data_IF_074965888580
#
_entry.id   IF_074965888580
#
_cell.length_a   1.000
_cell.length_b   1.000
_cell.length_c   1.000
_cell.angle_alpha   90.00
_cell.angle_beta   90.00
_cell.angle_gamma   90.00
#
_symmetry.space_group_name_H-M   'P 1'
#
loop_
_entity.id
_entity.type
_entity.pdbx_description
1 polymer ?
#
# COMPACT_ATOMS: atom_id res chain seq x y z
N UNK A 1 -42.09 -49.36 -2.78
CA UNK A 1 -41.20 -48.89 -2.95
C UNK A 1 -40.95 -47.28 -2.84
N UNK A 2 -40.06 -47.47 -2.26
CA UNK A 2 -39.73 -45.89 -1.45
C UNK A 2 -38.70 -45.37 -2.36
N UNK A 3 -39.08 -44.40 -2.97
CA UNK A 3 -37.44 -43.72 -3.77
C UNK A 3 -36.98 -42.79 -2.80
N UNK A 4 -36.40 -42.68 -2.63
CA UNK A 4 -34.78 -41.94 -1.94
C UNK A 4 -34.61 -40.70 -3.00
N UNK A 5 -35.02 -39.44 -2.70
CA UNK A 5 -34.93 -38.05 -3.65
C UNK A 5 -33.63 -37.72 -2.76
N UNK A 6 -32.27 -37.87 -3.12
CA UNK A 6 -30.88 -37.46 -3.24
C UNK A 6 -30.64 -36.06 -3.15
N UNK A 7 -30.93 -35.06 -2.17
CA UNK A 7 -30.63 -33.33 -2.85
C UNK A 7 -29.22 -33.52 -2.70
N UNK A 8 -28.99 -32.85 -4.24
CA UNK A 8 -26.60 -32.90 -4.60
C UNK A 8 -27.07 -31.36 -3.77
N UNK A 9 -26.42 -31.10 -2.76
CA UNK A 9 -26.22 -29.67 -2.21
C UNK A 9 -25.07 -29.04 -3.09
N UNK A 10 -25.42 -28.31 -4.36
CA UNK A 10 -23.98 -28.00 -4.88
C UNK A 10 -23.40 -26.64 -3.94
N UNK A 11 -22.06 -27.33 -3.52
CA UNK A 11 -21.42 -26.27 -2.85
C UNK A 11 -21.14 -24.98 -3.91
N UNK A 12 -21.92 -23.79 -3.84
CA UNK A 12 -21.72 -22.51 -4.72
C UNK A 12 -20.00 -22.37 -3.74
N UNK A 13 -18.92 -21.67 -5.25
CA UNK A 13 -17.81 -21.65 -4.34
C UNK A 13 -18.51 -19.90 -3.61
N UNK A 14 -17.62 -19.32 -2.34
CA UNK A 14 -18.23 -18.30 -1.79
C UNK A 14 -16.94 -17.25 -2.92
N UNK A 15 -17.59 -16.67 -3.56
CA UNK A 15 -16.89 -15.20 -3.82
C UNK A 15 -16.87 -14.53 -2.97
N UNK A 16 -15.49 -14.37 -2.82
CA UNK A 16 -14.75 -13.68 -1.72
C UNK A 16 -15.71 -11.97 -2.32
N UNK A 17 -16.30 -11.09 -1.86
CA UNK A 17 -16.35 -10.02 -2.17
C UNK A 17 -15.15 -9.36 -2.30
N UNK A 18 -14.64 -9.19 -3.74
CA UNK A 18 -13.38 -8.20 -4.21
C UNK A 18 -13.64 -7.03 -4.21
N UNK A 19 -13.65 -6.62 -3.62
CA UNK A 19 -13.10 -4.98 -3.08
C UNK A 19 -12.16 -4.12 -3.67
N UNK A 20 -12.48 -3.67 -5.06
CA UNK A 20 -11.24 -3.12 -6.09
C UNK A 20 -11.11 -1.47 -5.76
N UNK A 21 -9.99 -1.00 -6.12
CA UNK A 21 -9.08 0.37 -6.47
C UNK A 21 -9.03 0.23 -7.58
N UNK A 22 -9.04 1.66 -8.42
CA UNK A 22 -8.65 1.88 -9.51
C UNK A 22 -7.38 2.65 -9.35
N UNK A 23 -6.04 1.82 -9.38
CA UNK A 23 -4.91 2.96 -9.52
C UNK A 23 -4.49 3.39 -10.32
N UNK A 24 -5.41 3.77 -11.74
CA UNK A 24 -5.29 4.94 -12.84
C UNK A 24 -5.85 6.08 -12.02
N UNK A 25 -6.53 6.25 -11.28
CA UNK A 25 -7.27 7.11 -10.41
C UNK A 25 -6.78 7.73 -9.23
N UNK A 26 -5.74 7.05 -8.59
CA UNK A 26 -4.72 7.62 -8.05
C UNK A 26 -3.62 8.36 -8.99
N UNK A 27 -3.36 7.69 -9.62
CA UNK A 27 -2.21 7.97 -10.83
C UNK A 27 -2.30 9.19 -11.73
N UNK A 28 -3.96 9.29 -11.51
CA UNK A 28 -4.32 10.74 -12.30
C UNK A 28 -4.15 12.09 -11.20
N UNK A 29 -4.95 11.65 -10.10
CA UNK A 29 -5.11 12.38 -8.54
C UNK A 29 -3.22 12.95 -8.41
N UNK A 30 -2.29 12.50 -8.25
CA UNK A 30 -1.15 12.92 -8.44
C UNK A 30 -0.47 13.23 -9.02
N UNK A 31 -1.29 13.25 -10.34
CA UNK A 31 -0.28 14.07 -11.11
C UNK A 31 -1.02 15.79 -11.25
N UNK A 32 -2.15 15.81 -10.68
CA UNK A 32 -2.70 17.37 -10.51
C UNK A 32 -2.49 17.64 -9.17
N UNK A 33 -1.87 17.08 -7.99
CA UNK A 33 -1.70 18.28 -6.51
C UNK A 33 -0.89 18.08 -6.71
N UNK A 34 -0.31 19.58 -5.69
CA UNK A 34 0.88 19.87 -5.34
C UNK A 34 1.35 19.29 -4.26
N UNK A 35 0.66 18.46 -3.30
CA UNK A 35 1.04 17.73 -2.66
C UNK A 35 0.33 15.85 -2.44
N UNK A 36 0.70 14.96 -3.03
CA UNK A 36 0.15 13.76 -3.53
C UNK A 36 -0.48 13.75 -2.03
N UNK A 37 -0.01 13.59 -1.16
CA UNK A 37 -0.66 13.09 0.40
C UNK A 37 -2.32 13.49 -0.08
N UNK A 38 -2.75 14.45 -0.85
CA UNK A 38 -4.01 14.53 -0.60
C UNK A 38 -5.19 13.57 -1.21
N UNK A 39 -4.15 12.47 -2.25
CA UNK A 39 -5.01 11.45 -2.79
C UNK A 39 -4.77 10.27 -2.09
N UNK A 40 -4.52 10.18 -1.32
CA UNK A 40 -4.38 9.03 0.24
C UNK A 40 -5.93 8.79 0.51
N UNK A 41 -6.38 7.40 0.65
CA UNK A 41 -7.73 7.35 1.05
C UNK A 41 -8.87 7.46 0.04
N UNK A 42 -8.76 8.55 -1.21
CA UNK A 42 -9.96 8.60 -1.97
C UNK A 42 -10.73 7.60 -2.74
N UNK A 43 -9.35 6.62 -2.97
CA UNK A 43 -10.42 5.37 -3.89
C UNK A 43 -10.60 4.35 -2.82
N UNK A 44 -10.21 4.41 -1.56
CA UNK A 44 -10.87 3.10 -0.48
C UNK A 44 -12.37 4.20 -0.24
N UNK A 45 -12.50 5.43 -0.43
CA UNK A 45 -13.29 6.00 -0.01
C UNK A 45 -14.92 6.01 -0.82
N UNK A 46 -14.08 6.12 -2.21
CA UNK A 46 -14.86 5.63 -3.52
C UNK A 46 -15.26 4.16 -3.04
N UNK A 47 -14.44 3.21 -3.07
CA UNK A 47 -15.15 1.35 -3.08
C UNK A 47 -15.85 1.58 -1.55
N UNK A 48 -15.55 2.40 -0.90
CA UNK A 48 -16.48 1.85 0.53
C UNK A 48 -17.96 2.94 0.03
N UNK A 49 -18.00 3.81 -0.31
CA UNK A 49 -19.38 4.22 -0.80
C UNK A 49 -20.14 3.30 -1.94
N UNK A 50 -19.02 2.41 -2.74
CA UNK A 50 -19.97 2.05 -3.75
C UNK A 50 -20.79 0.63 -3.10
N UNK A 51 -20.07 -0.05 -2.34
CA UNK A 51 -20.34 -1.07 -1.75
C UNK A 51 -21.40 -0.92 0.12
N UNK A 52 -21.77 0.46 -0.11
CA UNK A 52 -23.02 0.69 0.82
C UNK A 52 -22.66 1.75 2.48
N UNK A 53 -21.26 1.39 2.21
CA UNK A 53 -20.69 2.19 3.48
C UNK A 53 -20.96 1.38 4.59
N UNK A 54 -20.06 2.17 5.72
CA UNK A 54 -19.91 2.16 7.04
C UNK A 54 -19.88 0.45 8.13
N UNK A 55 -19.44 -0.50 7.44
CA UNK A 55 -19.31 -1.37 7.71
C UNK A 55 -17.52 -1.41 7.96
N UNK A 56 -16.88 -1.13 9.31
CA UNK A 56 -15.52 -1.63 9.76
C UNK A 56 -14.42 -2.13 8.60
N UNK A 57 -15.53 -3.89 8.46
CA UNK A 57 -14.29 -4.37 7.45
C UNK A 57 -14.45 -3.95 6.13
N UNK A 58 -15.77 -3.58 5.99
CA UNK A 58 -16.12 -3.27 4.20
C UNK A 58 -14.47 -1.88 4.12
N UNK A 59 -14.39 -0.84 5.38
CA UNK A 59 -13.67 -0.08 5.18
C UNK A 59 -12.07 -0.48 4.91
N UNK A 60 -11.77 -1.18 6.06
CA UNK A 60 -10.69 -1.74 6.02
C UNK A 60 -10.32 -2.56 4.57
N UNK A 61 -11.01 -3.23 4.27
CA UNK A 61 -10.69 -4.03 2.63
C UNK A 61 -10.35 -3.04 1.82
N UNK A 62 -11.03 -2.25 1.35
CA UNK A 62 -10.98 -1.06 0.66
C UNK A 62 -9.56 0.20 0.70
N UNK A 63 -9.42 0.07 2.21
CA UNK A 63 -8.07 0.82 2.72
C UNK A 63 -6.91 0.04 2.42
N UNK A 64 -7.32 -0.94 2.49
CA UNK A 64 -6.22 -2.59 2.17
C UNK A 64 -5.68 -2.46 0.41
N UNK A 65 -6.88 -2.48 -0.08
CA UNK A 65 -6.92 -2.55 -1.47
C UNK A 65 -6.45 -1.36 -2.49
N UNK A 66 -6.19 0.11 -1.53
CA UNK A 66 -5.69 1.61 -1.67
C UNK A 66 -4.05 0.99 -1.37
N UNK A 67 -4.05 0.94 -0.02
CA UNK A 67 -2.45 0.43 -0.02
C UNK A 67 -2.10 -0.51 -0.89
N UNK A 68 -2.31 -1.53 -1.12
CA UNK A 68 -1.46 -2.65 -2.47
C UNK A 68 -1.06 -1.64 -3.73
N UNK A 69 -2.25 -0.95 -4.20
CA UNK A 69 -1.82 -0.10 -5.33
C UNK A 69 -0.71 1.15 -5.11
N UNK A 70 -0.39 1.29 -3.94
CA UNK A 70 0.25 2.50 -3.46
C UNK A 70 1.80 1.28 -3.37
N UNK A 71 1.67 0.17 -3.23
CA UNK A 71 3.06 -0.50 -2.89
C UNK A 71 3.13 -1.19 -3.75
N UNK A 72 2.46 -1.21 -5.31
CA UNK A 72 2.82 -1.08 -6.35
C UNK A 72 3.61 0.19 -6.83
N UNK A 73 3.21 0.85 -6.81
CA UNK A 73 3.84 2.48 -7.07
C UNK A 73 5.08 2.32 -6.25
N UNK A 74 5.28 1.94 -4.99
CA UNK A 74 6.66 2.11 -4.43
C UNK A 74 7.39 1.48 -4.91
N UNK A 75 7.24 -0.25 -5.00
CA UNK A 75 7.89 -1.02 -5.69
C UNK A 75 8.72 -0.38 -7.15
N UNK A 76 7.59 0.26 -7.58
CA UNK A 76 8.13 0.28 -9.09
C UNK A 76 8.93 2.00 -9.00
N UNK A 77 9.04 2.37 -8.31
CA UNK A 77 10.00 3.75 -7.55
C UNK A 77 11.07 3.57 -7.24
N UNK A 78 11.41 2.61 -6.20
CA UNK A 78 12.14 1.51 -5.97
C UNK A 78 13.08 1.10 -6.70
N UNK A 79 12.80 0.21 -7.88
CA UNK A 79 13.02 -0.44 -8.94
C UNK A 79 13.98 0.90 -9.96
N UNK A 80 13.55 1.96 -10.05
CA UNK A 80 13.87 2.80 -10.83
C UNK A 80 14.87 3.33 -9.97
N UNK A 81 14.83 4.13 -8.90
CA UNK A 81 16.05 4.52 -7.86
C UNK A 81 17.09 3.26 -8.03
N UNK A 82 16.94 2.35 -7.97
CA UNK A 82 17.95 1.07 -8.23
C UNK A 82 18.74 1.22 -9.67
N UNK A 83 17.90 1.37 -10.61
CA UNK A 83 18.38 1.75 -11.82
C UNK A 83 19.60 2.69 -12.03
N UNK A 84 18.43 4.07 -11.59
CA UNK A 84 19.97 5.25 -11.22
C UNK A 84 20.88 5.14 -10.60
N UNK A 85 20.68 4.69 -9.49
CA UNK A 85 21.92 3.82 -8.68
C UNK A 85 23.22 3.88 -9.12
N UNK A 86 22.83 2.18 -9.85
CA UNK A 86 23.81 1.89 -10.76
C UNK A 86 24.11 2.88 -11.54
N UNK A 87 23.45 3.59 -12.59
CA UNK A 87 24.19 4.20 -13.42
C UNK A 87 24.95 5.53 -13.12
N UNK A 88 24.88 5.58 -11.60
CA UNK A 88 25.46 6.54 -11.07
C UNK A 88 26.62 6.66 -9.91
N UNK A 89 27.38 5.22 -10.32
CA UNK A 89 28.37 4.63 -9.39
C UNK A 89 29.32 5.77 -9.08
N UNK A 90 29.57 6.43 -10.17
CA UNK A 90 30.97 6.93 -10.58
C UNK A 90 30.54 8.52 -9.26
N UNK A 91 29.24 8.55 -8.35
CA UNK A 91 28.97 9.43 -7.22
C UNK A 91 29.67 8.95 -5.66
N UNK A 92 30.06 7.70 -5.78
CA UNK A 92 30.19 7.03 -4.48
C UNK A 92 31.12 7.98 -3.97
N UNK A 93 30.58 8.62 -2.59
CA UNK A 93 31.86 9.28 -2.06
C UNK A 93 33.18 8.07 -1.99
N UNK A 94 33.52 6.81 -2.31
CA UNK A 94 34.51 5.90 -1.78
C UNK A 94 34.94 5.37 -0.70
N UNK A 95 33.78 5.58 0.20
CA UNK A 95 33.90 4.79 1.41
C UNK A 95 33.85 3.52 0.95
N UNK A 96 32.78 2.24 0.11
CA UNK A 96 32.61 1.45 -0.42
C UNK A 96 31.97 1.29 -1.70
N UNK A 97 32.67 0.53 -2.15
CA UNK A 97 32.28 0.21 -3.78
C UNK A 97 30.80 -0.15 -3.72
N UNK A 98 30.04 0.79 -4.83
CA UNK A 98 28.03 0.56 -4.78
C UNK A 98 27.39 1.25 -3.07
N UNK A 99 27.82 2.04 -2.78
CA UNK A 99 27.48 2.89 -1.38
C UNK A 99 25.98 3.63 -1.55
N UNK A 100 25.46 3.41 -3.15
CA UNK A 100 23.91 4.03 -3.49
C UNK A 100 23.21 3.28 -3.17
N UNK A 101 23.56 2.19 -3.74
CA UNK A 101 22.94 0.97 -3.49
C UNK A 101 22.58 0.07 -2.89
N UNK A 102 23.49 0.32 -1.52
CA UNK A 102 23.66 -0.32 -0.43
C UNK A 102 22.77 0.40 0.64
N UNK A 103 23.26 1.68 0.39
CA UNK A 103 21.99 3.19 1.33
C UNK A 103 20.64 2.90 0.54
N UNK A 104 20.11 2.69 -0.04
CA UNK A 104 18.78 3.14 -0.55
C UNK A 104 17.88 1.57 -0.21
N UNK A 105 19.33 -0.04 -0.40
CA UNK A 105 18.42 -1.10 0.45
C UNK A 105 18.51 -1.05 1.94
N UNK A 106 19.48 -0.31 2.20
CA UNK A 106 19.16 -0.12 3.96
C UNK A 106 18.51 0.23 4.54
N UNK A 107 18.23 2.01 3.63
CA UNK A 107 17.12 2.90 4.18
C UNK A 107 15.48 1.90 3.67
N UNK A 108 15.68 0.82 2.94
CA UNK A 108 14.58 0.82 2.48
C UNK A 108 13.50 -0.37 3.49
N UNK A 109 14.92 -1.02 3.93
CA UNK A 109 14.82 -2.25 5.23
C UNK A 109 14.27 -1.69 6.33
N UNK A 110 14.84 -0.89 6.02
CA UNK A 110 14.85 0.04 7.49
C UNK A 110 13.09 0.65 7.62
N UNK A 111 12.81 1.32 7.05
CA UNK A 111 11.18 1.61 6.18
C UNK A 111 10.33 0.31 6.75
N UNK A 112 10.78 -0.52 6.73
CA UNK A 112 9.86 -1.51 6.22
C UNK A 112 9.68 -1.94 7.56
N UNK A 113 10.38 -2.12 8.74
CA UNK A 113 10.79 -2.20 10.76
C UNK A 113 9.98 -1.05 10.69
N UNK A 114 10.20 0.20 10.28
CA UNK A 114 9.63 1.32 10.94
C UNK A 114 8.35 1.25 10.43
N UNK A 115 7.57 1.23 9.59
CA UNK A 115 5.98 1.01 8.80
C UNK A 115 5.18 -0.23 10.20
N UNK A 116 6.28 -1.39 10.16
CA UNK A 116 5.46 -2.39 10.49
C UNK A 116 5.33 -1.99 12.40
N UNK A 117 6.46 -1.40 12.78
CA UNK A 117 6.46 -1.03 14.31
C UNK A 117 5.15 0.13 14.51
N UNK A 118 5.08 1.04 13.41
CA UNK A 118 4.22 2.47 13.77
C UNK A 118 3.10 1.49 13.58
N UNK A 119 2.57 0.62 12.87
CA UNK A 119 0.96 0.34 12.76
C UNK A 119 0.66 -0.80 13.31
N UNK A 120 1.78 -1.91 14.29
CA UNK A 120 1.79 -2.42 15.30
C UNK A 120 0.87 -1.73 16.32
N UNK A 121 1.70 -0.15 16.28
CA UNK A 121 1.35 0.68 17.56
C UNK A 121 -0.03 1.59 17.59
N UNK A 122 -0.66 1.93 16.50
CA UNK A 122 -1.53 2.34 15.63
C UNK A 122 -2.28 1.01 16.36
N UNK A 123 -2.26 -0.04 15.88
CA UNK A 123 -3.75 -1.34 15.88
C UNK A 123 -3.76 -1.53 17.75
N UNK A 124 -2.40 -1.14 18.54
CA UNK A 124 -2.55 -1.63 20.07
C UNK A 124 -3.51 0.03 20.16
N UNK A 125 -3.45 1.12 19.78
CA UNK A 125 -3.98 2.30 20.29
C UNK A 125 -5.53 1.98 19.99
N UNK A 126 -5.95 1.00 18.71
CA UNK A 126 -7.78 0.95 18.50
C UNK A 126 -8.10 0.60 19.69
N UNK A 127 -9.36 1.07 20.13
CA UNK A 127 -9.94 0.82 21.35
C UNK A 127 -10.39 -0.45 21.69
N UNK A 128 -10.37 -1.75 22.85
CA UNK A 128 -10.23 -2.76 23.02
C UNK A 128 -11.58 -3.55 22.36
N UNK A 129 -11.75 -4.72 21.39
CA UNK A 129 -12.74 -5.11 21.25
C UNK A 129 -13.61 -4.41 19.86
N UNK A 130 -12.92 -4.93 18.45
CA UNK A 130 -13.70 -5.37 17.05
C UNK A 130 -13.05 -5.09 16.09
N UNK A 131 -13.89 -4.68 14.96
CA UNK A 131 -13.12 -4.32 13.61
C UNK A 131 -12.29 -3.21 13.24
N UNK A 132 -12.30 -2.04 14.26
CA UNK A 132 -11.99 -1.47 14.21
C UNK A 132 -9.91 -1.59 14.44
N UNK A 133 -9.44 -2.23 15.28
CA UNK A 133 -8.47 -3.04 14.76
C UNK A 133 -7.68 -2.96 13.22
N UNK A 134 -8.30 -3.65 12.47
CA UNK A 134 -8.36 -3.86 10.79
C UNK A 134 -8.34 -2.42 10.11
N UNK A 135 -9.30 -1.47 10.27
CA UNK A 135 -9.02 -0.21 9.86
C UNK A 135 -7.93 0.54 10.49
N UNK A 136 -7.61 0.66 11.73
CA UNK A 136 -6.01 1.32 11.84
C UNK A 136 -5.08 1.04 11.54
N UNK A 137 -5.21 -0.46 11.46
CA UNK A 137 -3.85 -1.21 10.51
C UNK A 137 -3.94 -0.86 9.12
N UNK A 138 -5.38 -0.81 8.44
CA UNK A 138 -5.35 -0.58 6.56
C UNK A 138 -4.87 1.03 6.47
N UNK A 139 -5.00 2.03 7.65
CA UNK A 139 -4.63 3.29 7.69
C UNK A 139 -3.68 3.50 7.07
N UNK A 140 -2.79 2.81 8.68
CA UNK A 140 -1.72 2.88 8.75
C UNK A 140 -0.63 2.81 7.85
N UNK A 141 -0.88 1.12 6.94
CA UNK A 141 -0.16 0.75 6.12
C UNK A 141 -0.45 1.58 4.59
N UNK A 142 -1.97 1.84 4.56
CA UNK A 142 -1.56 3.07 3.45
C UNK A 142 -1.01 4.22 3.85
N UNK A 143 -1.18 4.69 4.36
CA UNK A 143 -0.36 6.49 4.53
C UNK A 143 0.92 6.12 4.58
N UNK A 144 1.59 5.02 5.63
CA UNK A 144 3.44 5.10 5.84
C UNK A 144 3.58 4.30 4.16
N UNK A 145 2.66 3.68 2.99
CA UNK A 145 3.59 3.68 1.76
C UNK A 145 2.93 4.89 0.87
N UNK A 146 2.38 5.31 1.04
CA UNK A 146 2.31 6.32 0.40
C UNK A 146 3.22 7.60 0.61
N UNK A 147 3.49 7.70 1.93
CA UNK A 147 4.51 8.62 2.25
C UNK A 147 6.08 8.26 2.06
N UNK A 148 6.34 7.14 1.92
CA UNK A 148 7.12 6.54 1.56
C UNK A 148 7.61 6.10 -0.20
N UNK A 149 6.45 6.25 -0.80
CA UNK A 149 6.98 6.30 -2.13
C UNK A 149 7.03 7.76 -2.78
N UNK A 150 6.31 9.29 -1.78
CA UNK A 150 6.76 10.46 -2.12
C UNK A 150 8.15 10.49 -2.09
N UNK A 151 8.37 10.00 -1.04
CA UNK A 151 10.22 9.36 0.16
C UNK A 151 10.78 9.20 -1.67
N UNK A 152 10.61 7.90 -2.31
CA UNK A 152 11.65 7.80 -3.27
C UNK A 152 11.17 8.44 -4.31
N UNK A 153 10.42 9.03 -4.85
CA UNK A 153 9.74 9.81 -6.05
C UNK A 153 11.19 11.60 -5.54
N UNK A 154 10.75 11.92 -4.27
CA UNK A 154 11.99 12.95 -4.23
C UNK A 154 13.64 12.68 -4.22
N UNK A 155 13.70 11.63 -3.81
CA UNK A 155 14.93 10.94 -3.80
C UNK A 155 15.79 10.87 -5.78
N UNK A 156 14.48 10.47 -6.37
CA UNK A 156 14.99 10.39 -7.83
C UNK A 156 15.25 11.65 -8.61
N UNK A 157 15.02 12.95 -7.77
CA UNK A 157 15.28 13.94 -8.70
C UNK A 157 16.59 14.29 -8.28
N UNK A 158 17.38 13.94 -7.36
CA UNK A 158 18.36 13.82 -6.30
C UNK A 158 19.64 13.24 -7.32
N UNK A 159 18.95 12.23 -8.02
CA UNK A 159 20.10 11.14 -9.01
C UNK A 159 19.98 11.71 -10.50
N UNK A 160 19.15 12.63 -10.62
CA UNK A 160 18.62 13.03 -12.06
C UNK A 160 19.15 15.03 -12.38
N UNK A 161 19.86 15.35 -11.23
CA UNK A 161 20.88 16.79 -11.31
C UNK A 161 21.96 16.11 -11.46
#
# INVERSE_FOLDING_TARGET
MIRVLTFLVLAAPAAAQEFTVDAHIIDRCRAIQEDPMVCVGREADRCTQEHGGGADMMLAACTFAEAEAWDDSLNAAYRELQRLAREREDWDVGYESGALLIGLRDMQRAWITYRDAVCANAVALAKPFGSAAGVAEAECLLEETAQQFIKLNQMRWDYTQ
#
